data_IF_697813179994
#
_entry.id   IF_697813179994
#
_cell.length_a   1.000
_cell.length_b   1.000
_cell.length_c   1.000
_cell.angle_alpha   90.00
_cell.angle_beta   90.00
_cell.angle_gamma   90.00
#
_symmetry.space_group_name_H-M   'P 1'
#
loop_
_entity.id
_entity.type
_entity.pdbx_description
1 polymer ?
#
# COMPACT_ATOMS: atom_id res chain seq x y z
N UNK A 1 30.25 -90.21 9.22
CA UNK A 1 31.76 -90.27 8.82
C UNK A 1 32.22 -89.04 7.95
N UNK A 2 33.21 -88.50 8.10
CA UNK A 2 33.77 -87.77 7.44
C UNK A 2 33.16 -86.16 6.61
N UNK A 3 33.92 -85.59 7.38
CA UNK A 3 33.47 -83.92 7.34
C UNK A 3 34.33 -83.41 5.29
N UNK A 4 33.79 -82.32 5.14
CA UNK A 4 34.51 -81.92 4.33
C UNK A 4 34.00 -80.54 4.51
N UNK A 5 35.18 -79.68 4.55
CA UNK A 5 35.44 -78.34 4.44
C UNK A 5 35.66 -77.84 3.49
N UNK A 6 34.58 -76.72 3.12
CA UNK A 6 34.96 -75.65 2.27
C UNK A 6 35.32 -74.45 2.06
N UNK A 7 36.66 -74.53 2.31
CA UNK A 7 36.90 -72.90 2.50
C UNK A 7 36.60 -71.88 1.22
N UNK A 8 35.68 -71.18 1.47
CA UNK A 8 35.48 -69.92 0.69
C UNK A 8 36.06 -68.71 0.51
N UNK A 9 36.65 -68.48 -0.31
CA UNK A 9 37.58 -66.97 0.09
C UNK A 9 36.84 -65.69 -0.58
N UNK A 10 36.46 -64.91 0.64
CA UNK A 10 36.23 -63.44 -0.02
C UNK A 10 37.42 -62.99 -0.60
N UNK A 11 36.70 -62.43 -1.73
CA UNK A 11 37.59 -60.80 -2.23
C UNK A 11 36.53 -59.93 -2.21
N UNK A 12 37.18 -58.78 -1.28
CA UNK A 12 36.90 -57.74 -0.94
C UNK A 12 37.51 -56.67 -1.98
N UNK A 13 36.20 -56.61 -3.09
CA UNK A 13 36.49 -55.43 -3.93
C UNK A 13 36.06 -54.08 -3.50
N UNK A 14 37.34 -53.41 -2.95
CA UNK A 14 37.34 -51.85 -2.75
C UNK A 14 36.80 -50.69 -3.58
N UNK A 15 35.21 -50.68 -3.85
CA UNK A 15 34.57 -49.96 -4.74
C UNK A 15 34.94 -48.54 -3.69
N UNK A 16 35.60 -47.80 -4.70
CA UNK A 16 35.72 -46.41 -4.92
C UNK A 16 34.66 -45.34 -5.10
N UNK A 17 34.22 -45.51 -4.27
CA UNK A 17 32.16 -44.21 -4.79
C UNK A 17 32.95 -42.96 -4.66
N UNK A 18 33.41 -42.28 -5.75
CA UNK A 18 34.02 -41.20 -6.26
C UNK A 18 32.44 -40.49 -6.36
N UNK A 19 32.31 -39.89 -5.19
CA UNK A 19 31.09 -38.79 -5.17
C UNK A 19 31.18 -37.67 -5.44
N UNK A 20 30.18 -36.99 -6.47
CA UNK A 20 30.30 -36.27 -7.59
C UNK A 20 30.41 -34.71 -6.41
N UNK A 21 31.42 -34.03 -6.47
CA UNK A 21 31.79 -33.02 -5.65
C UNK A 21 31.46 -31.74 -6.52
N UNK A 22 29.76 -31.81 -6.24
CA UNK A 22 29.04 -30.36 -7.12
C UNK A 22 27.68 -30.37 -6.63
N UNK A 23 27.35 -29.83 -5.34
CA UNK A 23 26.28 -28.52 -4.82
C UNK A 23 26.13 -28.38 -3.87
N UNK A 24 27.33 -27.83 -3.30
CA UNK A 24 27.12 -26.53 -2.02
C UNK A 24 26.57 -25.28 -2.54
N UNK A 25 25.40 -25.72 -2.89
CA UNK A 25 24.28 -24.64 -3.02
C UNK A 25 24.59 -23.44 -1.86
N UNK A 26 25.45 -22.53 -2.37
CA UNK A 26 25.25 -21.96 -1.30
C UNK A 26 24.26 -20.83 -0.75
N UNK A 27 23.91 -21.68 0.55
CA UNK A 27 22.67 -21.40 0.73
C UNK A 27 22.81 -20.08 1.34
N UNK A 28 22.31 -18.80 0.29
CA UNK A 28 22.11 -17.31 0.48
C UNK A 28 21.89 -16.82 1.84
N UNK A 29 22.62 -16.73 2.77
CA UNK A 29 22.35 -16.08 3.89
C UNK A 29 21.36 -15.46 3.90
N UNK A 30 19.94 -15.94 4.56
CA UNK A 30 18.92 -14.96 3.96
C UNK A 30 19.31 -13.37 5.29
N UNK A 31 19.59 -12.31 5.01
CA UNK A 31 19.67 -11.21 5.66
C UNK A 31 18.57 -11.15 7.10
N UNK A 32 18.87 -11.22 8.36
CA UNK A 32 18.39 -11.08 9.78
C UNK A 32 17.29 -9.91 9.08
N UNK A 33 15.82 -10.16 9.67
CA UNK A 33 14.66 -9.15 9.86
C UNK A 33 15.46 -7.93 10.02
N UNK A 34 14.77 -6.77 9.35
CA UNK A 34 14.93 -5.25 10.01
C UNK A 34 14.73 -5.42 11.56
N UNK A 35 15.11 -4.60 11.93
CA UNK A 35 14.04 -3.87 13.12
C UNK A 35 12.57 -3.31 12.95
N UNK A 36 12.23 -3.45 13.81
CA UNK A 36 10.74 -2.91 13.91
C UNK A 36 11.04 -1.31 14.07
N UNK A 37 9.88 -0.70 13.25
CA UNK A 37 10.09 0.82 13.42
C UNK A 37 9.29 1.39 14.02
N UNK A 38 9.31 2.79 14.41
CA UNK A 38 8.23 2.99 15.48
C UNK A 38 6.76 3.58 14.72
N UNK A 39 5.78 3.04 16.03
CA UNK A 39 4.31 3.19 15.36
C UNK A 39 4.27 4.29 14.63
N UNK A 40 4.65 5.86 14.68
CA UNK A 40 4.61 6.93 13.84
C UNK A 40 4.81 6.08 12.24
N UNK A 41 6.15 5.62 12.20
CA UNK A 41 7.00 5.44 11.09
C UNK A 41 5.99 4.08 10.47
N UNK A 42 5.31 3.36 11.06
CA UNK A 42 4.68 2.18 10.44
C UNK A 42 3.73 3.18 9.80
N UNK A 43 2.83 3.80 10.67
CA UNK A 43 1.40 4.52 9.98
C UNK A 43 1.76 4.85 8.75
N UNK A 44 3.04 6.28 8.61
CA UNK A 44 3.69 7.06 7.82
C UNK A 44 3.78 6.28 6.33
N UNK A 45 4.02 4.84 6.69
CA UNK A 45 4.31 4.22 5.53
C UNK A 45 3.73 3.78 4.94
N UNK A 46 2.24 3.40 5.62
CA UNK A 46 1.49 2.80 4.70
C UNK A 46 0.50 3.78 4.22
N UNK A 47 0.49 5.45 4.89
CA UNK A 47 -0.07 6.82 4.31
C UNK A 47 0.22 7.27 3.56
N UNK A 48 1.42 7.05 3.42
CA UNK A 48 2.48 7.44 2.09
C UNK A 48 2.37 6.49 0.91
N UNK A 49 2.55 5.44 1.24
CA UNK A 49 2.35 4.32 0.22
C UNK A 49 0.46 4.43 -0.39
N UNK A 50 -0.19 4.37 0.52
CA UNK A 50 -1.28 4.81 -0.71
C UNK A 50 -1.61 6.12 -1.55
N UNK A 51 -1.20 6.80 -0.69
CA UNK A 51 -0.97 8.33 -1.17
C UNK A 51 -0.01 8.73 -2.70
N UNK A 52 1.28 7.90 -2.51
CA UNK A 52 1.82 7.92 -4.08
C UNK A 52 0.88 7.37 -4.84
N UNK A 53 0.24 5.81 -4.64
CA UNK A 53 -0.33 5.03 -5.30
C UNK A 53 -1.59 6.41 -6.15
N UNK A 54 -2.10 6.49 -5.50
CA UNK A 54 -3.24 7.64 -6.08
C UNK A 54 -2.91 8.96 -6.73
N UNK A 55 -1.53 9.05 -6.17
CA UNK A 55 -1.42 10.15 -7.29
C UNK A 55 -0.23 9.75 -8.35
N UNK A 56 0.09 8.49 -8.32
CA UNK A 56 0.61 7.97 -9.53
C UNK A 56 -0.86 7.87 -10.65
N UNK A 57 -1.94 7.06 -9.98
CA UNK A 57 -2.33 7.21 -10.88
C UNK A 57 -3.17 8.68 -11.59
N UNK A 58 -3.51 9.88 -10.64
CA UNK A 58 -3.98 10.95 -11.30
C UNK A 58 -2.70 11.62 -12.13
N UNK A 59 -1.72 11.36 -12.02
CA UNK A 59 -0.30 11.76 -12.89
C UNK A 59 -0.60 10.57 -14.34
N UNK A 60 -0.71 9.75 -14.06
CA UNK A 60 -1.05 8.97 -15.30
C UNK A 60 -1.60 8.70 -15.97
N UNK A 61 -2.87 8.65 -15.79
CA UNK A 61 -4.58 8.53 -16.20
C UNK A 61 -4.74 9.57 -17.62
N UNK A 62 -4.93 9.10 -18.87
CA UNK A 62 -5.26 10.42 -19.59
C UNK A 62 -6.05 11.09 -19.35
N UNK A 63 -6.09 12.71 -20.03
CA UNK A 63 -6.71 13.98 -19.54
C UNK A 63 -8.07 13.68 -19.89
N UNK A 64 -8.05 13.25 -21.34
CA UNK A 64 -9.22 13.37 -22.51
C UNK A 64 -10.26 12.41 -21.60
N UNK A 65 -9.80 11.19 -20.74
CA UNK A 65 -10.59 10.38 -20.03
C UNK A 65 -10.31 10.58 -18.27
N UNK A 66 -10.73 11.62 -18.36
CA UNK A 66 -10.94 12.03 -16.67
C UNK A 66 -12.20 12.34 -15.94
N UNK A 67 -13.37 12.76 -17.19
CA UNK A 67 -14.71 12.46 -16.71
C UNK A 67 -15.34 11.04 -17.01
N UNK A 68 -14.56 10.33 -17.68
CA UNK A 68 -15.21 8.86 -17.85
C UNK A 68 -15.52 8.02 -16.76
N UNK A 69 -16.83 7.22 -16.84
CA UNK A 69 -17.52 6.72 -15.86
C UNK A 69 -17.92 5.83 -16.03
N UNK A 70 -17.25 4.15 -15.50
CA UNK A 70 -17.25 3.27 -15.90
C UNK A 70 -19.17 2.52 -16.13
N UNK A 71 -19.65 2.86 -14.93
CA UNK A 71 -21.37 3.36 -14.94
C UNK A 71 -21.84 4.55 -14.48
N UNK A 72 -23.02 4.97 -15.11
CA UNK A 72 -23.41 6.30 -15.20
C UNK A 72 -23.85 6.95 -13.70
N UNK A 73 -23.65 6.21 -12.63
CA UNK A 73 -23.99 6.26 -11.15
C UNK A 73 -22.91 6.60 -9.98
N UNK A 74 -21.99 6.29 -10.63
CA UNK A 74 -20.44 6.14 -10.39
C UNK A 74 -20.35 7.59 -10.79
N UNK A 75 -19.14 8.09 -9.67
CA UNK A 75 -18.10 9.14 -9.82
C UNK A 75 -17.39 9.30 -11.19
N UNK A 76 -17.08 10.17 -12.09
CA UNK A 76 -15.86 9.68 -12.85
C UNK A 76 -14.67 9.89 -12.22
N UNK A 77 -13.22 9.18 -12.81
CA UNK A 77 -12.24 9.36 -12.57
C UNK A 77 -11.59 10.41 -11.71
N UNK A 78 -11.77 11.91 -12.25
CA UNK A 78 -12.07 12.80 -11.31
C UNK A 78 -12.44 12.86 -9.81
N UNK A 79 -13.96 12.82 -10.24
CA UNK A 79 -14.35 12.91 -9.44
C UNK A 79 -13.82 11.84 -7.89
N UNK A 80 -13.94 10.71 -8.44
CA UNK A 80 -13.04 9.88 -7.56
C UNK A 80 -12.06 10.52 -6.68
N UNK A 81 -11.36 10.22 -7.55
CA UNK A 81 -9.95 11.51 -6.86
C UNK A 81 -10.00 12.41 -6.29
N UNK A 82 -11.13 13.24 -6.43
CA UNK A 82 -10.73 14.74 -5.45
C UNK A 82 -12.13 14.34 -4.10
N UNK A 83 -12.67 13.35 -4.06
CA UNK A 83 -13.68 12.57 -3.13
C UNK A 83 -12.70 12.23 -2.04
N UNK A 84 -11.52 10.97 -2.51
CA UNK A 84 -10.18 10.73 -1.64
C UNK A 84 -9.72 12.46 -1.26
N UNK A 85 -9.60 12.73 -1.98
CA UNK A 85 -8.83 14.29 -1.57
C UNK A 85 -9.35 14.95 -0.38
N UNK A 86 -10.44 15.13 -0.70
CA UNK A 86 -11.25 16.00 -0.21
C UNK A 86 -11.51 15.50 1.66
N UNK A 87 -11.82 13.63 1.38
CA UNK A 87 -12.07 13.36 1.95
C UNK A 87 -10.75 13.03 3.31
N UNK A 88 -9.77 13.51 2.74
CA UNK A 88 -8.28 13.14 3.72
C UNK A 88 -8.62 14.38 4.59
N UNK A 89 -9.13 15.53 4.58
CA UNK A 89 -9.00 16.72 4.77
C UNK A 89 -9.96 16.43 6.27
N UNK A 90 -11.12 15.67 6.50
CA UNK A 90 -12.03 15.53 7.25
C UNK A 90 -11.29 14.13 8.11
N UNK A 91 -9.88 13.95 8.23
CA UNK A 91 -8.95 13.65 8.87
C UNK A 91 -7.72 14.34 9.06
N UNK A 92 -7.48 14.70 8.74
CA UNK A 92 -6.28 15.84 8.91
C UNK A 92 -6.62 16.67 10.05
N UNK A 93 -7.80 18.11 9.66
CA UNK A 93 -8.39 18.85 9.91
C UNK A 93 -8.46 18.75 11.60
N UNK A 94 -9.30 17.19 12.30
CA UNK A 94 -9.36 17.28 13.77
C UNK A 94 -7.89 16.53 14.18
N UNK A 95 -7.04 15.93 13.31
CA UNK A 95 -6.22 15.52 14.14
C UNK A 95 -5.15 16.46 14.13
N UNK A 96 -5.38 17.97 13.42
CA UNK A 96 -4.24 19.28 14.06
C UNK A 96 -5.26 19.78 14.75
N UNK A 97 -6.84 19.82 15.40
CA UNK A 97 -7.39 20.38 16.03
C UNK A 97 -8.20 21.83 15.14
N UNK A 98 -8.09 21.78 13.94
CA UNK A 98 -8.69 22.21 13.22
C UNK A 98 -10.30 21.62 12.87
N UNK A 99 -11.27 22.89 12.74
CA UNK A 99 -12.53 22.43 12.09
C UNK A 99 -12.54 21.26 10.74
N UNK A 100 -13.46 19.78 11.09
CA UNK A 100 -13.70 19.14 9.11
C UNK A 100 -13.75 20.27 8.06
N UNK A 101 -13.97 19.91 6.97
CA UNK A 101 -14.49 20.72 5.72
C UNK A 101 -16.09 20.35 6.05
N UNK A 102 -17.13 21.58 5.56
CA UNK A 102 -18.40 21.29 6.14
C UNK A 102 -19.37 20.25 5.54
N UNK A 103 -18.99 19.75 4.31
CA UNK A 103 -19.42 18.67 3.66
C UNK A 103 -18.14 18.00 2.31
N UNK A 104 -18.17 16.46 2.19
CA UNK A 104 -17.49 15.96 1.19
C UNK A 104 -17.81 16.51 -0.16
N UNK A 105 -16.51 16.21 -1.32
CA UNK A 105 -16.83 16.49 -2.20
C UNK A 105 -16.49 17.88 -2.76
N UNK A 106 -16.29 18.95 -2.09
CA UNK A 106 -16.24 20.81 -1.79
C UNK A 106 -15.30 21.10 -3.11
N UNK A 107 -14.17 20.11 -3.74
CA UNK A 107 -13.57 20.68 -5.01
C UNK A 107 -13.84 19.95 -6.04
N UNK A 108 -14.97 19.43 -6.03
CA UNK A 108 -15.30 18.70 -6.97
C UNK A 108 -15.86 19.62 -8.22
N UNK A 109 -16.21 21.35 -8.08
CA UNK A 109 -16.57 21.84 -9.27
C UNK A 109 -15.31 22.57 -9.41
N UNK A 110 -14.60 23.11 -8.23
CA UNK A 110 -13.18 24.18 -8.16
C UNK A 110 -11.99 23.57 -9.68
N UNK A 111 -12.06 22.21 -9.48
CA UNK A 111 -10.73 21.53 -9.82
C UNK A 111 -10.93 20.61 -11.20
N UNK A 112 -10.55 21.39 -12.41
CA UNK A 112 -10.77 20.42 -13.44
C UNK A 112 -10.34 19.93 -14.96
N UNK A 113 -8.43 19.96 -13.88
CA UNK A 113 -7.93 19.54 -15.06
C UNK A 113 -7.02 18.94 -14.31
N UNK A 114 -6.55 17.77 -15.06
CA UNK A 114 -5.27 17.09 -14.81
C UNK A 114 -4.58 17.45 -13.41
N UNK A 115 -3.95 18.40 -14.16
CA UNK A 115 -2.66 19.15 -13.29
C UNK A 115 -3.41 19.27 -11.80
N UNK A 116 -4.75 20.09 -11.75
CA UNK A 116 -4.95 20.67 -10.57
C UNK A 116 -5.40 19.34 -9.60
N UNK A 117 -5.92 18.11 -9.98
CA UNK A 117 -6.14 17.39 -9.63
C UNK A 117 -4.99 16.57 -8.82
N UNK A 118 -4.23 16.80 -10.01
CA UNK A 118 -2.78 15.71 -9.23
C UNK A 118 -1.97 16.19 -8.28
N UNK A 119 -2.32 17.36 -8.32
CA UNK A 119 -1.52 18.63 -7.34
C UNK A 119 -2.13 18.35 -6.05
N UNK A 120 -3.60 18.42 -6.22
CA UNK A 120 -4.53 18.80 -4.98
C UNK A 120 -4.45 17.18 -4.22
N UNK A 121 -4.43 15.80 -4.98
CA UNK A 121 -4.77 14.69 -4.52
C UNK A 121 -3.32 14.63 -3.89
N UNK A 122 -1.66 14.95 -4.43
CA UNK A 122 -0.53 15.05 -3.46
C UNK A 122 -0.10 15.81 -2.33
N UNK A 123 -1.16 16.86 -2.24
CA UNK A 123 -1.62 17.78 -1.08
C UNK A 123 -2.02 16.91 -0.20
N UNK A 124 -3.04 16.55 -0.32
CA UNK A 124 -4.18 16.36 0.82
C UNK A 124 -3.26 15.10 1.82
N UNK A 125 -2.72 14.29 0.92
CA UNK A 125 -1.45 13.32 1.31
C UNK A 125 -0.94 13.85 2.18
N UNK A 126 0.36 14.76 1.76
CA UNK A 126 0.99 15.51 2.48
C UNK A 126 1.04 16.34 3.64
N UNK A 127 -0.03 16.90 3.79
CA UNK A 127 -1.07 17.15 4.72
C UNK A 127 -1.22 16.63 5.90
N UNK A 128 -1.59 15.38 5.44
CA UNK A 128 -2.11 14.17 6.25
C UNK A 128 -0.88 13.53 7.02
N UNK A 129 -0.19 13.38 6.19
CA UNK A 129 1.66 12.91 6.59
C UNK A 129 1.83 14.04 7.56
N UNK A 130 2.25 14.84 7.49
CA UNK A 130 2.56 15.98 8.16
C UNK A 130 1.86 16.08 9.78
N UNK A 131 0.22 15.94 9.32
CA UNK A 131 -0.33 15.86 10.80
C UNK A 131 -0.24 14.31 11.43
N UNK A 132 0.23 13.63 10.93
CA UNK A 132 0.27 12.32 11.67
C UNK A 132 2.23 12.35 12.09
N UNK A 133 3.01 12.77 11.16
CA UNK A 133 4.36 13.00 11.70
C UNK A 133 4.79 14.37 13.32
N UNK A 134 3.36 15.10 13.34
CA UNK A 134 3.09 15.78 14.29
C UNK A 134 2.94 15.34 15.68
N UNK A 135 2.24 14.40 15.67
CA UNK A 135 1.72 13.75 16.76
C UNK A 135 2.64 13.03 17.37
N UNK A 136 3.44 11.92 16.54
CA UNK A 136 4.64 11.44 17.55
C UNK A 136 3.95 10.11 17.69
N UNK A 137 5.01 9.15 18.28
CA UNK A 137 4.43 7.82 19.05
C UNK A 137 3.55 8.40 20.13
N UNK A 138 3.65 8.97 20.83
CA UNK A 138 2.41 9.46 22.27
C UNK A 138 1.25 9.94 21.74
N UNK A 139 1.54 10.86 20.72
CA UNK A 139 0.40 11.51 20.16
C UNK A 139 -0.65 10.42 19.09
N UNK A 140 -0.33 9.10 18.85
CA UNK A 140 -0.90 8.61 18.17
C UNK A 140 -2.45 7.81 19.04
N UNK A 141 -2.03 7.59 20.38
CA UNK A 141 -2.78 7.28 21.30
C UNK A 141 -4.21 8.06 21.60
N UNK A 142 -3.71 9.42 21.05
CA UNK A 142 -4.73 10.75 21.97
C UNK A 142 -6.05 10.65 21.23
N UNK A 143 -6.93 11.23 21.65
CA UNK A 143 -8.46 11.37 21.29
C UNK A 143 -8.40 12.41 20.44
N UNK A 144 -9.08 12.14 19.39
CA UNK A 144 -10.22 13.15 18.16
C UNK A 144 -11.06 12.97 17.70
N UNK A 145 -11.97 13.45 17.30
CA UNK A 145 -13.46 13.60 17.72
C UNK A 145 -13.60 13.47 16.19
N UNK A 146 -14.19 11.92 15.92
CA UNK A 146 -14.56 11.93 14.57
C UNK A 146 -15.69 12.47 13.85
N UNK A 147 -15.93 12.87 12.67
CA UNK A 147 -16.75 13.65 12.58
C UNK A 147 -18.35 13.48 11.87
N UNK A 148 -17.85 11.89 11.13
CA UNK A 148 -18.71 10.58 10.82
C UNK A 148 -19.67 10.51 11.92
N UNK A 149 -18.63 9.88 13.00
CA UNK A 149 -19.78 8.95 13.91
C UNK A 149 -20.00 10.15 15.28
N UNK A 150 -19.56 10.97 15.27
CA UNK A 150 -19.77 11.94 16.55
C UNK A 150 -19.03 11.60 17.50
N UNK A 151 -18.08 10.80 17.35
CA UNK A 151 -17.21 9.75 19.03
C UNK A 151 -15.95 10.02 19.12
N UNK A 152 -15.25 10.07 20.29
CA UNK A 152 -13.70 10.14 20.63
C UNK A 152 -12.95 8.35 19.79
N UNK A 153 -12.22 9.03 18.77
CA UNK A 153 -11.39 7.93 18.15
C UNK A 153 -9.72 8.37 18.48
N UNK A 154 -9.15 7.05 18.69
CA UNK A 154 -7.38 6.88 18.72
C UNK A 154 -7.16 7.42 17.72
N UNK A 155 -6.08 8.65 17.51
CA UNK A 155 -4.97 9.12 15.96
C UNK A 155 -5.27 8.39 15.29
N UNK A 156 -4.76 7.40 15.77
CA UNK A 156 -3.81 6.09 15.21
C UNK A 156 -5.16 4.91 14.06
N UNK A 157 -6.26 4.88 14.99
CA UNK A 157 -7.25 3.90 14.84
C UNK A 157 -7.78 5.01 13.33
N UNK A 158 -7.94 6.30 13.72
CA UNK A 158 -9.03 7.26 12.60
C UNK A 158 -8.11 7.37 11.73
N UNK A 159 -6.51 7.25 11.53
CA UNK A 159 -5.44 7.25 10.19
C UNK A 159 -5.91 5.69 9.73
N UNK A 160 -6.24 4.80 10.56
CA UNK A 160 -6.34 3.54 9.71
C UNK A 160 -7.65 3.44 8.81
N UNK A 161 -8.78 4.06 9.46
CA UNK A 161 -10.15 4.08 8.50
C UNK A 161 -9.66 4.95 7.57
N UNK A 162 -8.91 5.70 7.41
CA UNK A 162 -8.92 6.82 5.90
C UNK A 162 -7.95 6.15 5.00
N UNK A 163 -6.84 5.01 5.49
CA UNK A 163 -6.22 4.56 5.05
C UNK A 163 -6.68 3.51 4.00
N UNK A 164 -7.76 2.69 4.98
CA UNK A 164 -8.62 2.05 4.19
C UNK A 164 -9.81 2.41 3.24
N UNK A 165 -10.29 3.73 3.38
CA UNK A 165 -11.25 4.23 2.53
C UNK A 165 -10.22 4.31 1.39
N UNK A 166 -8.75 5.37 1.21
CA UNK A 166 -7.94 5.47 0.44
C UNK A 166 -7.86 4.10 -0.85
N UNK A 167 -7.83 3.21 -0.03
CA UNK A 167 -7.35 1.59 -0.22
C UNK A 167 -8.51 1.32 -1.05
N UNK A 168 -10.33 1.36 -0.66
CA UNK A 168 -11.18 0.78 -1.30
C UNK A 168 -10.91 1.84 -2.80
N UNK A 169 -11.25 3.16 -2.80
CA UNK A 169 -11.18 3.71 -3.54
C UNK A 169 -9.57 3.70 -4.77
N UNK A 170 -8.74 3.24 -4.61
CA UNK A 170 -7.72 2.82 -5.11
C UNK A 170 -8.46 1.88 -6.17
N UNK A 171 -8.81 0.62 -5.14
CA UNK A 171 -9.36 -0.54 -6.23
C UNK A 171 -10.51 -0.40 -6.93
N UNK A 172 -11.34 0.92 -6.64
CA UNK A 172 -12.47 1.18 -7.83
C UNK A 172 -11.91 1.74 -9.00
N UNK A 173 -10.81 2.49 -8.66
CA UNK A 173 -10.00 3.48 -9.61
C UNK A 173 -9.12 2.75 -10.84
N UNK A 174 -8.28 1.29 -10.06
CA UNK A 174 -7.71 0.25 -10.74
C UNK A 174 -9.12 -0.18 -12.10
N UNK A 175 -10.17 -0.38 -11.78
CA UNK A 175 -11.63 -0.87 -12.52
C UNK A 175 -11.59 0.55 -13.72
N UNK A 176 -11.35 1.73 -13.54
CA UNK A 176 -11.38 2.89 -14.50
C UNK A 176 -9.91 2.63 -15.51
N UNK A 177 -8.90 2.20 -15.29
CA UNK A 177 -8.01 1.52 -16.07
C UNK A 177 -8.02 0.40 -17.07
N UNK A 178 -8.55 -0.60 -16.12
CA UNK A 178 -9.12 -1.76 -17.02
C UNK A 178 -10.01 -1.65 -18.15
N UNK A 179 -11.29 -0.97 -17.57
CA UNK A 179 -12.52 -0.79 -18.39
C UNK A 179 -11.72 0.12 -19.60
N UNK A 180 -10.87 1.21 -19.53
CA UNK A 180 -10.11 1.90 -20.46
C UNK A 180 -9.09 1.26 -21.44
N UNK A 181 -8.99 0.01 -21.54
CA UNK A 181 -7.68 -0.77 -22.16
C UNK A 181 -6.29 -0.32 -21.46
N UNK A 182 -6.33 0.09 -19.93
CA UNK A 182 -5.20 0.89 -19.46
C UNK A 182 -4.34 -0.41 -18.45
N UNK A 183 -3.41 -0.54 -18.15
CA UNK A 183 -2.68 -0.90 -17.00
C UNK A 183 -2.58 -0.01 -15.98
N UNK A 184 -3.21 -0.25 -14.60
CA UNK A 184 -2.62 0.99 -13.76
C UNK A 184 -0.96 0.99 -13.51
N UNK A 185 -0.55 1.64 -13.17
CA UNK A 185 0.99 2.24 -12.23
C UNK A 185 1.50 1.09 -11.73
N UNK A 186 1.00 0.40 -10.73
CA UNK A 186 1.18 -0.55 -9.99
C UNK A 186 1.23 -1.96 -10.49
N UNK A 187 0.77 -1.75 -11.54
CA UNK A 187 0.55 -3.50 -11.79
C UNK A 187 1.76 -3.43 -13.32
N UNK A 188 2.35 -2.32 -13.26
CA UNK A 188 3.43 -2.67 -14.68
C UNK A 188 4.49 -3.03 -14.32
N UNK A 189 5.39 -3.65 -14.80
CA UNK A 189 7.08 -4.00 -14.34
C UNK A 189 7.54 -3.03 -14.07
N UNK A 190 8.12 -3.60 -13.21
CA UNK A 190 9.17 -2.84 -12.32
C UNK A 190 10.69 -1.98 -13.07
N UNK A 191 10.63 -0.91 -13.66
CA UNK A 191 11.92 -0.89 -14.47
C UNK A 191 13.16 -1.33 -13.76
#
# INVERSE_FOLDING_TARGET
MTKWNVLASLVLGAGLAVLPAGAQDAAKKKEPPKAAVSPTQAVLEQWNDIGRKLTAMAEDFPEDKYEFKPNPEQRSFREGLLHVADVNYFFTNPVKGEKPPAQEDFSKDKLKTKAEVAAYVKKSFADGAAAIKAKGDAGLNSLVVDPYANQQVRVIDFAYGFMEHSGEHYGQLVVYYRVSGLVPPESRPKK
#
